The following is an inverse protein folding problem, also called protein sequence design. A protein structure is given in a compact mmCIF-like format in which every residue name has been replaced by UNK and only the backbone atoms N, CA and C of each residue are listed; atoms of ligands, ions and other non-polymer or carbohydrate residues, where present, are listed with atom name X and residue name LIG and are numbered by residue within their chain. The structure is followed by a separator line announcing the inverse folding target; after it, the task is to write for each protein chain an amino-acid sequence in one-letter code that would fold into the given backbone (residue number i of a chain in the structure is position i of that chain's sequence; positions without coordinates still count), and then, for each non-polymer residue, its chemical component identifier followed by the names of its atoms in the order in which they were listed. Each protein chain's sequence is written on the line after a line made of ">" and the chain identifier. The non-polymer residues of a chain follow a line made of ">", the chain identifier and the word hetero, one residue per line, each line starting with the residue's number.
data_IF_929886111366
#
_entry.id   IF_929886111366
#
_cell.length_a   1.000
_cell.length_b   1.000
_cell.length_c   1.000
_cell.angle_alpha   90.00
_cell.angle_beta   90.00
_cell.angle_gamma   90.00
#
_symmetry.space_group_name_H-M   'P 1'
#
loop_
_entity.id
_entity.type
_entity.pdbx_description
1 polymer ?
#
# COMPACT_ATOMS: atom_id res chain seq x y z
N UNK A 1 6.32 2.96 -19.72
CA UNK A 1 7.31 2.90 -18.37
C UNK A 1 7.31 1.84 -17.03
N UNK A 2 6.13 2.43 -16.97
CA UNK A 2 6.00 0.43 -15.76
C UNK A 2 6.10 -0.72 -16.28
N UNK A 3 5.20 -0.72 -17.02
CA UNK A 3 5.05 -2.18 -17.68
C UNK A 3 6.71 -2.73 -18.16
N UNK A 4 7.23 -1.72 -19.15
CA UNK A 4 8.39 -2.10 -19.30
C UNK A 4 9.63 -1.93 -18.19
N UNK A 5 9.43 -1.77 -17.27
CA UNK A 5 10.43 -1.80 -16.05
C UNK A 5 9.75 -2.83 -15.25
N UNK A 6 8.41 -3.56 -15.29
CA UNK A 6 8.24 -4.59 -14.96
C UNK A 6 8.75 -6.16 -15.23
N UNK A 7 8.89 -5.90 -17.00
CA UNK A 7 9.67 -7.18 -17.70
C UNK A 7 11.05 -7.16 -17.60
N UNK A 8 11.61 -5.94 -17.38
CA UNK A 8 12.78 -5.86 -17.49
C UNK A 8 14.07 -6.20 -15.91
N UNK A 9 13.25 -5.43 -14.85
CA UNK A 9 14.00 -5.48 -13.75
C UNK A 9 12.97 -6.01 -12.61
N UNK A 10 11.72 -7.07 -13.29
CA UNK A 10 11.09 -7.76 -12.16
C UNK A 10 9.98 -6.60 -11.09
N UNK A 11 8.97 -7.38 -10.76
CA UNK A 11 8.22 -6.33 -9.97
C UNK A 11 8.71 -5.68 -8.92
N UNK A 12 10.09 -6.12 -7.87
CA UNK A 12 10.84 -5.31 -7.01
C UNK A 12 10.43 -4.00 -7.33
N UNK A 13 11.01 -3.73 -8.84
CA UNK A 13 12.02 -2.23 -9.11
C UNK A 13 10.49 -1.55 -9.61
N UNK A 14 9.64 -1.90 -9.94
CA UNK A 14 7.90 -1.73 -10.16
C UNK A 14 7.18 -1.30 -9.11
N UNK A 15 7.49 -1.65 -8.35
CA UNK A 15 6.60 -0.89 -7.14
C UNK A 15 6.43 0.63 -6.60
N UNK A 16 7.08 1.24 -6.65
CA UNK A 16 6.99 2.30 -6.71
C UNK A 16 6.32 3.28 -7.81
N UNK A 17 6.73 2.61 -8.90
CA UNK A 17 5.76 3.11 -10.15
C UNK A 17 4.28 2.50 -10.23
N UNK A 18 3.98 1.38 -9.79
CA UNK A 18 2.43 0.89 -9.55
C UNK A 18 1.81 1.57 -8.21
N UNK A 19 2.71 2.22 -7.45
CA UNK A 19 1.88 3.01 -6.29
C UNK A 19 1.70 4.21 -6.71
N UNK A 20 2.86 5.35 -7.66
CA UNK A 20 2.05 5.93 -8.34
C UNK A 20 1.41 6.30 -9.30
N UNK A 21 0.92 5.10 -10.01
CA UNK A 21 -0.30 4.76 -10.94
C UNK A 21 -1.50 4.36 -10.21
N UNK A 22 -1.75 3.82 -8.85
CA UNK A 22 -2.47 3.49 -8.44
C UNK A 22 -3.74 4.85 -7.87
N UNK A 23 -2.97 5.83 -7.13
CA UNK A 23 -3.34 6.97 -6.52
C UNK A 23 -3.49 7.98 -7.63
N UNK A 24 -3.07 7.93 -8.66
CA UNK A 24 -3.07 9.33 -9.85
C UNK A 24 -4.19 8.96 -10.89
N UNK A 25 -4.20 7.61 -10.91
CA UNK A 25 -5.05 6.59 -11.73
C UNK A 25 -5.80 5.78 -11.74
N UNK A 26 -7.07 5.08 -10.49
CA UNK A 26 -6.96 3.75 -10.06
C UNK A 26 -7.39 2.83 -11.48
N UNK A 27 -8.37 3.22 -12.00
CA UNK A 27 -9.31 2.76 -13.49
C UNK A 27 -7.68 2.03 -14.41
N UNK A 28 -7.01 2.87 -14.61
CA UNK A 28 -5.23 2.61 -15.44
C UNK A 28 -4.73 1.39 -14.39
N UNK A 29 -4.98 1.58 -13.36
CA UNK A 29 -4.11 0.90 -12.36
C UNK A 29 -4.40 -0.61 -12.18
N UNK A 30 -5.89 -0.61 -12.33
CA UNK A 30 -6.99 -2.11 -11.98
C UNK A 30 -6.76 -2.58 -13.68
N UNK A 31 -6.52 -1.88 -14.72
CA UNK A 31 -6.87 -2.27 -16.16
C UNK A 31 -5.31 -2.63 -16.37
N UNK A 32 -4.42 -1.83 -15.47
CA UNK A 32 -2.91 -2.58 -16.16
C UNK A 32 -2.39 -3.88 -14.83
N UNK A 33 -3.42 -3.82 -14.29
CA UNK A 33 -3.14 -5.45 -12.90
C UNK A 33 -3.54 -6.26 -13.91
N UNK A 34 -4.34 -6.39 -14.67
CA UNK A 34 -5.44 -7.23 -15.81
C UNK A 34 -4.36 -7.81 -16.63
N UNK A 35 -3.70 -6.44 -17.29
CA UNK A 35 -3.14 -6.75 -18.69
C UNK A 35 -1.77 -7.22 -18.55
N UNK A 36 -1.46 -7.28 -17.48
CA UNK A 36 0.22 -8.10 -16.84
C UNK A 36 -0.26 -9.06 -16.48
N UNK A 37 -1.09 -10.21 -16.54
CA UNK A 37 -1.46 -11.66 -16.88
C UNK A 37 -0.68 -12.18 -15.41
N UNK A 38 0.32 -11.40 -14.61
CA UNK A 38 1.22 -12.07 -13.47
C UNK A 38 -0.09 -12.82 -12.39
N UNK A 39 0.15 -13.94 -12.16
CA UNK A 39 -0.58 -14.70 -10.92
C UNK A 39 -0.26 -14.12 -9.74
N UNK A 40 0.35 -13.49 -9.52
CA UNK A 40 0.68 -13.17 -7.61
C UNK A 40 0.30 -11.86 -7.88
N UNK A 41 0.24 -10.98 -9.16
CA UNK A 41 -0.75 -9.42 -9.26
C UNK A 41 -2.11 -9.97 -9.03
N UNK A 42 -2.60 -10.33 -9.46
CA UNK A 42 -3.59 -11.06 -9.74
C UNK A 42 -4.54 -11.74 -8.74
N UNK A 43 -3.23 -12.47 -7.96
CA UNK A 43 -3.60 -12.90 -6.30
C UNK A 43 -3.73 -12.23 -5.22
N UNK A 44 -3.19 -10.80 -5.50
CA UNK A 44 -3.25 -9.69 -4.43
C UNK A 44 -4.14 -8.90 -4.79
N UNK A 45 -4.59 -8.76 -6.29
CA UNK A 45 -5.84 -7.89 -6.58
C UNK A 45 -6.92 -8.48 -5.68
N UNK A 46 -7.56 -9.94 -6.64
CA UNK A 46 -8.52 -10.86 -5.56
C UNK A 46 -8.44 -10.62 -3.82
N UNK A 47 -7.21 -10.66 -3.43
CA UNK A 47 -7.21 -10.70 -1.57
C UNK A 47 -7.42 -8.85 -1.91
N UNK A 48 -7.29 -7.89 -2.29
CA UNK A 48 -7.49 -6.74 -1.75
C UNK A 48 -8.95 -6.45 -2.10
N UNK A 49 -9.67 -6.92 -3.18
CA UNK A 49 -10.84 -7.07 -3.61
C UNK A 49 -11.89 -7.42 -2.52
N UNK A 50 -11.53 -8.83 -2.08
CA UNK A 50 -12.14 -9.04 -0.93
C UNK A 50 -11.96 -8.64 0.61
N UNK A 51 -10.97 -7.46 0.77
CA UNK A 51 -10.48 -7.42 2.14
C UNK A 51 -10.19 -5.90 2.01
N UNK A 52 -10.71 -5.29 1.94
CA UNK A 52 -10.00 -3.89 1.20
C UNK A 52 -11.57 -3.61 2.04
N UNK A 53 -11.88 -2.46 3.11
CA UNK A 53 -12.32 -2.19 3.62
C UNK A 53 -13.04 -0.96 3.32
N UNK A 54 -13.12 -0.96 1.24
CA UNK A 54 -13.62 0.01 0.51
C UNK A 54 -15.30 0.37 0.44
N UNK A 55 -15.45 1.02 -0.75
CA UNK A 55 -16.63 1.24 -1.19
C UNK A 55 -17.38 -0.08 -2.80
N UNK A 56 -15.81 -0.52 -2.81
CA UNK A 56 -15.90 -1.60 -4.06
C UNK A 56 -16.01 -1.52 -5.52
N UNK A 57 -14.98 0.27 -5.41
CA UNK A 57 -15.61 1.23 -6.94
C UNK A 57 -14.15 1.02 -7.27
N UNK A 58 -14.08 1.46 -8.36
CA UNK A 58 -12.87 1.64 -8.93
C UNK A 58 -12.02 2.18 -8.43
N UNK A 59 -12.15 3.26 -7.63
CA UNK A 59 -11.47 4.23 -6.97
C UNK A 59 -10.55 3.76 -5.50
N UNK A 60 -10.83 2.42 -5.26
CA UNK A 60 -10.42 1.76 -4.21
C UNK A 60 -9.04 2.13 -4.31
N UNK A 61 -8.79 1.67 -5.47
CA UNK A 61 -7.50 0.65 -5.97
C UNK A 61 -6.35 2.16 -6.17
N UNK A 62 -7.12 3.22 -5.44
CA UNK A 62 -6.31 4.26 -4.94
C UNK A 62 -5.17 3.78 -3.47
N UNK A 63 -5.91 2.96 -3.11
CA UNK A 63 -5.09 2.48 -1.51
C UNK A 63 -4.49 1.26 -1.90
N UNK A 64 -4.66 0.52 -2.89
CA UNK A 64 -3.91 -0.82 -2.83
C UNK A 64 -2.48 -0.92 -2.67
N UNK A 65 -1.67 0.68 -2.28
CA UNK A 65 -0.17 0.54 -2.20
C UNK A 65 -0.03 0.44 -0.83
N UNK A 66 -0.96 1.61 0.04
CA UNK A 66 -1.46 0.98 1.36
C UNK A 66 -1.67 0.14 2.45
N UNK A 67 -2.82 -0.74 1.49
CA UNK A 67 -3.16 -1.89 2.12
C UNK A 67 -1.87 -2.76 1.77
N UNK A 68 -1.09 -2.87 0.52
CA UNK A 68 0.05 -4.15 0.46
C UNK A 68 1.01 -3.69 1.43
N UNK A 69 1.42 -2.58 2.01
CA UNK A 69 2.17 -2.32 3.26
C UNK A 69 1.30 -3.01 4.63
N UNK A 70 0.18 -2.83 4.33
CA UNK A 70 -0.27 -3.73 5.54
C UNK A 70 -0.50 -5.37 5.59
N UNK A 71 -0.60 -5.86 4.49
CA UNK A 71 -0.69 -7.18 4.56
C UNK A 71 0.77 -7.85 3.78
N UNK A 72 2.02 -7.00 3.30
CA UNK A 72 3.30 -7.28 3.27
C UNK A 72 3.93 -5.94 3.54
N UNK A 73 4.54 -6.04 5.33
CA UNK A 73 5.31 -4.97 5.57
C UNK A 73 6.71 -4.84 5.14
N UNK A 74 7.01 -6.35 4.67
CA UNK A 74 8.77 -6.14 4.07
C UNK A 74 8.78 -5.41 2.67
N UNK A 75 7.64 -4.87 2.35
CA UNK A 75 7.92 -4.30 0.99
C UNK A 75 7.96 -2.78 1.20
N UNK A 76 7.93 -2.23 2.11
CA UNK A 76 8.19 -0.82 2.39
C UNK A 76 9.32 -0.19 2.40
N UNK A 77 10.51 -0.62 2.28
CA UNK A 77 11.71 -0.36 1.53
C UNK A 77 11.72 -0.32 0.39
N UNK A 78 11.02 -1.03 -0.59
CA UNK A 78 10.62 -0.79 -2.21
C UNK A 78 9.91 0.24 -2.55
N UNK A 79 9.05 0.79 -1.50
CA UNK A 79 8.32 2.16 -1.83
C UNK A 79 8.35 3.48 -1.52
N UNK A 80 10.31 3.30 -1.44
CA UNK A 80 11.38 4.72 -0.72
C UNK A 80 11.17 5.33 -2.02
N UNK A 81 10.68 5.03 -3.14
CA UNK A 81 11.21 5.68 -4.26
C UNK A 81 10.25 6.49 -4.84
N UNK A 82 8.73 6.56 -4.20
CA UNK A 82 7.75 6.52 -5.07
C UNK A 82 7.16 7.91 -4.48
N UNK A 83 6.77 8.90 -4.97
CA UNK A 83 6.91 10.14 -5.34
C UNK A 83 5.33 9.98 -4.56
N UNK A 84 5.61 10.68 -3.12
CA UNK A 84 4.49 10.82 -2.45
C UNK A 84 3.48 11.96 -2.93
N UNK A 85 2.31 12.33 -3.04
CA UNK A 85 1.11 13.18 -3.49
C UNK A 85 0.52 13.71 -2.35
N UNK A 86 0.94 14.99 -1.60
CA UNK A 86 0.42 15.25 0.02
C UNK A 86 -1.08 15.81 -0.07
N UNK A 87 -1.88 16.10 -1.37
CA UNK A 87 -2.57 16.41 -1.29
C UNK A 87 -3.82 14.56 -1.79
N UNK A 88 -3.10 14.05 -2.19
CA UNK A 88 -4.04 12.79 -2.04
C UNK A 88 -3.98 11.92 -0.40
N UNK A 89 -5.04 11.73 -0.31
CA UNK A 89 -5.30 10.46 1.18
C UNK A 89 -4.46 9.42 1.12
N UNK A 90 -4.40 8.58 0.13
CA UNK A 90 -4.13 7.36 -0.22
C UNK A 90 -2.46 7.68 -0.71
N UNK A 91 -1.58 8.24 -1.23
CA UNK A 91 -0.50 8.21 -1.37
C UNK A 91 0.00 8.68 -0.33
N UNK A 92 -0.75 9.57 1.07
CA UNK A 92 -0.18 10.27 2.29
C UNK A 92 -0.64 8.83 3.44
N UNK A 93 -1.54 8.08 3.31
CA UNK A 93 -1.28 6.78 3.93
C UNK A 93 -0.29 5.76 3.69
N UNK A 94 0.11 5.50 2.51
CA UNK A 94 1.54 5.14 1.96
C UNK A 94 2.22 5.18 2.82
N UNK A 95 2.50 6.62 2.52
CA UNK A 95 3.99 7.32 3.23
C UNK A 95 4.15 7.11 4.94
N UNK A 96 2.76 7.17 5.47
CA UNK A 96 2.78 7.26 6.78
C UNK A 96 2.84 5.83 7.59
N UNK A 97 2.21 4.78 6.36
CA UNK A 97 2.55 3.42 7.31
C UNK A 97 4.10 3.10 6.59
N UNK A 98 4.84 3.03 5.77
CA UNK A 98 5.95 3.21 5.62
C UNK A 98 7.24 4.00 6.96
N UNK A 99 6.52 4.79 7.36
CA UNK A 99 6.90 5.83 8.85
C UNK A 99 6.48 4.50 9.67
N UNK A 100 5.34 4.17 9.82
CA UNK A 100 5.16 3.40 10.64
C UNK A 100 5.80 2.05 11.17
N UNK A 101 6.44 1.72 9.48
CA UNK A 101 6.36 0.28 9.84
C UNK A 101 8.73 0.34 10.29
N UNK A 102 9.12 1.31 9.86
CA UNK A 102 10.34 1.93 9.90
C UNK A 102 10.69 1.76 11.78
N UNK A 103 9.52 2.87 12.17
CA UNK A 103 9.89 2.99 13.69
C UNK A 103 9.44 1.51 14.53
N UNK A 104 8.49 1.01 13.92
CA UNK A 104 8.27 -0.36 14.59
C UNK A 104 9.51 -1.40 14.59
N UNK A 105 10.14 -1.27 13.57
CA UNK A 105 11.58 -1.85 13.36
C UNK A 105 12.47 -1.12 14.58
N UNK A 106 12.79 0.22 14.54
CA UNK A 106 13.66 0.50 15.17
C UNK A 106 13.30 0.74 16.44
N UNK A 107 12.21 0.51 17.11
CA UNK A 107 12.04 0.45 18.58
C UNK A 107 11.02 2.09 19.27
N UNK A 108 11.05 3.05 18.14
CA UNK A 108 10.78 4.01 18.50
C UNK A 108 9.28 4.01 19.08
N UNK A 109 8.92 3.72 20.47
CA UNK A 109 7.62 4.18 21.08
C UNK A 109 6.73 5.06 20.58
N UNK A 110 7.62 6.29 20.88
CA UNK A 110 6.93 7.74 21.12
C UNK A 110 6.42 8.36 19.95
N UNK A 111 7.27 8.32 18.82
CA UNK A 111 6.56 9.06 17.75
C UNK A 111 5.30 7.97 16.70
N UNK A 112 5.61 6.44 17.44
CA UNK A 112 4.52 5.60 17.02
C UNK A 112 2.92 6.02 17.25
N UNK A 113 2.80 6.53 18.41
CA UNK A 113 1.86 7.33 18.71
C UNK A 113 0.86 8.29 18.11
N UNK A 114 1.88 9.10 17.72
CA UNK A 114 1.26 10.04 17.02
C UNK A 114 0.94 9.80 15.49
N UNK A 115 2.15 8.73 14.93
CA UNK A 115 1.86 8.29 13.43
C UNK A 115 0.64 7.96 13.46
N UNK A 116 0.30 6.13 14.34
CA UNK A 116 -0.65 5.35 14.29
C UNK A 116 -1.85 6.66 14.59
N UNK A 117 -2.03 7.66 15.34
CA UNK A 117 -3.57 8.59 15.63
C UNK A 117 -3.51 9.20 13.85
N UNK A 118 -2.49 9.33 13.40
CA UNK A 118 -2.79 10.57 12.13
C UNK A 118 -3.16 9.24 10.89
N UNK A 119 -2.77 8.22 10.94
CA UNK A 119 -3.42 7.02 10.07
C UNK A 119 -4.39 6.89 10.26
N UNK A 120 -4.95 6.36 11.35
CA UNK A 120 -6.53 6.26 11.83
C UNK A 120 -7.42 6.99 11.46
N UNK A 121 -7.22 8.29 11.82
CA UNK A 121 -7.63 9.99 11.24
C UNK A 121 -7.62 9.71 9.88
N UNK A 122 -7.06 9.39 8.57
CA UNK A 122 -7.38 8.96 7.74
C UNK A 122 -7.57 7.91 6.62
N UNK A 123 -7.73 6.79 7.52
CA UNK A 123 -8.87 5.67 7.51
C UNK A 123 -9.02 4.74 8.03
N UNK A 124 -9.92 4.75 8.83
CA UNK A 124 -10.21 4.23 10.18
C UNK A 124 -10.47 2.15 9.59
N UNK A 125 -11.03 1.77 8.43
CA UNK A 125 -10.82 0.87 8.27
C UNK A 125 -9.20 0.02 8.11
N UNK A 126 -8.89 0.76 7.22
CA UNK A 126 -7.41 0.18 6.91
C UNK A 126 -6.22 0.43 8.38
N UNK A 127 -6.70 1.47 9.18
CA UNK A 127 -5.97 1.20 10.77
C UNK A 127 -6.56 -0.37 11.68
N UNK A 128 -7.83 -0.26 11.46
CA UNK A 128 -8.07 -1.67 12.04
C UNK A 128 -7.70 -2.92 11.48
N UNK A 129 -7.64 -3.10 10.22
CA UNK A 129 -7.07 -4.03 9.30
C UNK A 129 -5.57 -4.09 9.63
N UNK A 130 -4.76 -3.10 9.96
CA UNK A 130 -3.63 -2.66 10.53
C UNK A 130 -3.09 -3.03 11.59
N UNK A 131 -3.96 -3.03 12.45
CA UNK A 131 -4.03 -3.26 14.16
C UNK A 131 -3.61 -4.92 14.39
N UNK A 132 -5.05 -5.32 13.94
CA UNK A 132 -4.94 -6.67 13.56
C UNK A 132 -4.09 -7.19 13.30
N UNK A 133 -2.98 -7.35 12.34
CA UNK A 133 -1.69 -7.54 11.80
C UNK A 133 -0.70 -7.80 12.94
N UNK A 134 -1.17 -6.61 13.67
CA UNK A 134 0.17 -6.55 14.55
C UNK A 134 -0.76 -7.50 16.14
N UNK A 135 -1.75 -7.52 15.99
CA UNK A 135 -1.84 -8.33 17.23
C UNK A 135 -1.57 -9.57 17.31
N UNK A 136 -1.11 -10.39 16.27
CA UNK A 136 -1.64 -12.12 15.61
C UNK A 136 0.03 -11.84 15.94
N UNK A 137 1.30 -10.83 15.63
CA UNK A 137 2.15 -10.82 15.74
C UNK A 137 3.15 -11.18 17.54
N UNK A 138 2.21 -10.24 18.52
CA UNK A 138 2.32 -10.45 19.67
C UNK A 138 2.23 -12.13 20.54
N UNK A 139 1.68 -12.85 20.14
CA UNK A 139 1.66 -14.13 20.41
C UNK A 139 2.21 -14.89 20.43
#
# INVERSE_FOLDING_TARGET
>A
MTEVRYRVAGLDAAWPLLAELAWLAPARFAALLSALGDASLDALRRRFDAAFPGTGEVDDYAWFPAWLLVVKPALASRFGEARVQRDRAASRATALLGEILRREHEGDQHELVSLRQAFSRLHAGLFEAYMATRKVQHR
#
